data_IF_633506432408
#
_entry.id   IF_633506432408
#
_cell.length_a   1.000
_cell.length_b   1.000
_cell.length_c   1.000
_cell.angle_alpha   90.00
_cell.angle_beta   90.00
_cell.angle_gamma   90.00
#
_symmetry.space_group_name_H-M   'P 1'
#
loop_
_entity.id
_entity.type
_entity.pdbx_description
1 polymer ?
#
# COMPACT_ATOMS: atom_id res chain seq x y z
N UNK A 1 37.12 58.53 -47.15
CA UNK A 1 37.06 57.25 -46.84
C UNK A 1 37.46 57.06 -45.35
N UNK A 2 36.49 55.79 -44.35
CA UNK A 2 36.14 55.60 -43.21
C UNK A 2 34.88 56.06 -42.78
N UNK A 3 34.07 55.08 -43.09
CA UNK A 3 32.79 54.79 -42.23
C UNK A 3 32.59 53.46 -41.04
N UNK A 4 32.11 54.54 -39.97
CA UNK A 4 32.27 53.97 -38.49
C UNK A 4 30.98 52.49 -38.57
N UNK A 5 31.14 51.48 -38.08
CA UNK A 5 29.95 50.09 -38.10
C UNK A 5 29.92 50.53 -36.43
N UNK A 6 28.65 50.87 -36.15
CA UNK A 6 28.57 50.97 -35.01
C UNK A 6 28.22 49.31 -34.86
N UNK A 7 28.87 48.23 -34.21
CA UNK A 7 28.12 47.05 -33.88
C UNK A 7 27.56 46.85 -32.62
N UNK A 8 26.34 47.11 -32.40
CA UNK A 8 24.94 46.67 -31.63
C UNK A 8 25.40 45.60 -30.83
N UNK A 9 26.02 45.10 -30.13
CA UNK A 9 26.02 43.87 -29.41
C UNK A 9 25.00 43.24 -28.65
N UNK A 10 23.88 42.49 -29.28
CA UNK A 10 22.42 42.03 -28.44
C UNK A 10 22.87 41.46 -27.35
N UNK A 11 22.62 41.27 -26.35
CA UNK A 11 23.00 41.13 -24.88
C UNK A 11 22.05 40.23 -24.95
N UNK A 12 22.06 38.63 -25.25
CA UNK A 12 21.16 37.28 -25.13
C UNK A 12 21.17 37.24 -23.81
N UNK A 13 20.02 37.75 -22.64
CA UNK A 13 19.61 37.22 -21.52
C UNK A 13 19.46 35.91 -21.44
N UNK A 14 20.60 35.35 -21.21
CA UNK A 14 20.23 34.04 -20.83
C UNK A 14 19.56 33.72 -19.37
N UNK A 15 18.14 33.96 -19.10
CA UNK A 15 17.85 33.94 -18.13
C UNK A 15 18.04 32.26 -17.54
N UNK A 16 18.89 31.75 -16.26
CA UNK A 16 19.86 30.75 -16.03
C UNK A 16 18.08 30.26 -15.50
N UNK A 17 17.56 29.23 -15.53
CA UNK A 17 16.39 27.94 -15.23
C UNK A 17 17.21 28.12 -13.87
N UNK A 18 15.95 28.17 -13.15
CA UNK A 18 16.52 28.14 -11.52
C UNK A 18 15.77 26.77 -11.41
N UNK A 19 16.68 25.75 -11.13
CA UNK A 19 16.12 24.20 -11.17
C UNK A 19 15.32 24.93 -9.04
N UNK A 20 14.06 24.57 -9.21
CA UNK A 20 13.80 25.58 -7.78
C UNK A 20 14.02 23.91 -7.06
N UNK A 21 14.27 23.93 -5.92
CA UNK A 21 14.54 22.78 -4.79
C UNK A 21 12.76 22.19 -4.51
N UNK A 22 13.67 20.90 -4.11
CA UNK A 22 12.25 19.93 -3.42
C UNK A 22 11.54 21.17 -2.40
N UNK A 23 10.14 20.77 -2.27
CA UNK A 23 9.59 21.99 -1.16
C UNK A 23 9.07 20.10 0.29
N UNK A 24 9.65 20.22 0.87
CA UNK A 24 9.56 19.18 1.64
C UNK A 24 8.33 19.76 2.71
N UNK A 25 7.47 20.51 2.55
CA UNK A 25 6.28 20.64 3.56
C UNK A 25 5.49 20.33 2.39
N UNK A 26 5.29 20.76 1.07
CA UNK A 26 4.24 20.52 0.27
C UNK A 26 4.24 18.37 0.02
N UNK A 27 5.73 18.06 0.03
CA UNK A 27 5.98 17.00 0.29
C UNK A 27 5.23 16.45 1.26
N UNK A 28 5.59 16.51 2.51
CA UNK A 28 4.84 16.15 3.86
C UNK A 28 3.35 16.35 3.80
N UNK A 29 2.87 17.14 3.29
CA UNK A 29 1.22 17.30 2.72
C UNK A 29 0.64 16.30 1.62
N UNK A 30 1.84 15.87 1.05
CA UNK A 30 1.43 14.97 -0.53
C UNK A 30 1.24 13.83 0.34
N UNK A 31 2.19 12.98 1.35
CA UNK A 31 2.56 11.94 2.00
C UNK A 31 1.14 11.48 2.78
N UNK A 32 0.57 12.69 2.80
CA UNK A 32 -1.05 11.84 3.67
C UNK A 32 -1.53 11.14 2.99
N UNK A 33 -1.47 11.06 1.27
CA UNK A 33 -2.08 10.02 0.50
C UNK A 33 -1.38 8.47 0.62
N UNK A 34 -0.18 8.69 0.46
CA UNK A 34 0.64 7.50 0.96
C UNK A 34 0.76 7.11 2.03
N UNK A 35 0.57 7.63 3.25
CA UNK A 35 0.36 7.00 4.57
C UNK A 35 -0.62 6.35 4.85
N UNK A 36 -1.71 6.28 4.13
CA UNK A 36 -2.66 5.26 3.94
C UNK A 36 -2.49 3.58 4.04
N UNK A 37 -1.23 3.54 3.26
CA UNK A 37 -1.45 1.93 2.52
C UNK A 37 0.48 2.19 3.40
N UNK A 38 1.11 2.86 3.25
CA UNK A 38 2.99 2.78 3.60
C UNK A 38 2.81 3.40 5.02
N UNK A 39 1.95 3.74 5.88
CA UNK A 39 1.75 4.08 7.41
C UNK A 39 2.57 5.61 7.83
N UNK A 40 2.24 6.29 8.34
CA UNK A 40 2.56 7.63 8.52
C UNK A 40 3.83 7.98 8.16
N UNK A 41 4.57 7.65 8.17
CA UNK A 41 6.47 7.87 7.80
C UNK A 41 6.97 6.77 6.49
N UNK A 42 5.91 6.17 5.90
CA UNK A 42 6.06 5.50 5.14
C UNK A 42 7.01 4.13 5.73
N UNK A 43 6.70 3.92 6.41
CA UNK A 43 7.06 2.66 7.39
C UNK A 43 7.23 1.30 6.46
N UNK A 44 5.88 1.01 5.60
CA UNK A 44 5.38 -0.04 5.79
C UNK A 44 4.50 -0.71 6.77
N UNK A 45 4.15 -1.70 6.18
CA UNK A 45 3.82 -2.94 7.35
C UNK A 45 4.50 -4.21 7.28
N UNK A 46 4.73 -5.13 7.99
CA UNK A 46 5.31 -6.48 7.73
C UNK A 46 3.69 -6.94 7.84
N UNK A 47 3.71 -8.30 7.15
CA UNK A 47 2.57 -8.98 6.30
C UNK A 47 1.76 -7.88 5.60
N UNK A 48 2.20 -7.13 4.88
CA UNK A 48 1.68 -6.48 3.84
C UNK A 48 2.39 -5.87 2.63
N UNK A 49 1.66 -5.93 1.78
CA UNK A 49 2.41 -5.44 0.07
C UNK A 49 2.74 -4.14 0.47
N UNK A 50 2.89 -3.55 1.34
CA UNK A 50 2.95 -1.87 1.60
C UNK A 50 4.17 -1.95 1.63
N UNK A 51 5.19 -1.81 0.60
CA UNK A 51 6.76 -1.55 1.21
C UNK A 51 7.08 0.07 2.36
N UNK A 52 8.31 -0.33 2.67
CA UNK A 52 9.16 0.87 3.08
C UNK A 52 9.33 1.81 1.78
N UNK A 53 8.90 3.35 2.18
CA UNK A 53 9.23 4.40 1.37
C UNK A 53 10.68 5.19 2.11
N UNK A 54 9.99 5.33 3.46
CA UNK A 54 10.99 5.79 4.66
C UNK A 54 12.33 5.83 4.07
N UNK A 55 13.30 6.81 3.81
CA UNK A 55 14.68 6.66 3.50
C UNK A 55 15.48 6.13 2.73
N UNK A 56 14.19 5.83 1.90
CA UNK A 56 14.69 5.22 -0.19
C UNK A 56 15.42 6.70 -0.71
N UNK A 57 16.23 6.32 -1.75
CA UNK A 57 16.73 7.10 -2.43
C UNK A 57 15.64 7.92 -3.20
N UNK A 58 15.82 9.07 -3.23
CA UNK A 58 14.89 10.32 -3.99
C UNK A 58 14.75 10.00 -5.18
N UNK A 59 15.88 9.63 -5.57
CA UNK A 59 15.80 9.34 -7.31
C UNK A 59 15.01 7.83 -7.68
N UNK A 60 15.26 7.15 -6.51
CA UNK A 60 14.66 6.25 -6.59
C UNK A 60 13.04 6.42 -6.17
N UNK A 61 13.22 6.87 -5.65
CA UNK A 61 11.00 7.03 -5.62
C UNK A 61 10.79 8.16 -6.42
N UNK A 62 11.45 8.89 -7.28
CA UNK A 62 11.30 9.69 -8.67
C UNK A 62 10.85 8.87 -9.62
N UNK A 63 11.69 7.91 -9.62
CA UNK A 63 11.54 6.91 -10.91
C UNK A 63 10.53 6.07 -10.45
N UNK A 64 10.25 5.44 -9.37
CA UNK A 64 8.80 4.31 -9.49
C UNK A 64 7.98 4.91 -9.14
N UNK A 65 7.61 6.24 -8.69
CA UNK A 65 5.98 6.86 -8.97
C UNK A 65 6.54 7.29 -10.57
N UNK A 66 7.38 7.64 -11.04
CA UNK A 66 7.13 7.79 -12.60
C UNK A 66 6.75 6.50 -13.29
N UNK A 67 6.93 5.78 -13.24
CA UNK A 67 7.28 4.34 -13.79
C UNK A 67 5.42 3.83 -13.31
N UNK A 68 4.82 4.12 -12.36
CA UNK A 68 3.21 4.10 -11.97
C UNK A 68 2.71 4.45 -12.60
N UNK A 69 3.03 6.10 -12.93
CA UNK A 69 1.84 6.97 -13.60
C UNK A 69 1.83 6.41 -14.91
N UNK A 70 3.15 6.26 -15.57
CA UNK A 70 3.67 6.02 -17.08
C UNK A 70 2.72 4.60 -16.94
N UNK A 71 2.52 3.40 -16.20
CA UNK A 71 1.68 1.87 -16.61
C UNK A 71 3.10 1.49 -16.94
N UNK A 72 4.47 1.29 -16.26
CA UNK A 72 5.40 0.64 -16.68
C UNK A 72 5.30 -0.43 -15.28
N UNK A 73 4.58 0.06 -13.88
CA UNK A 73 4.41 -0.92 -12.69
C UNK A 73 3.38 -0.70 -12.44
N UNK A 74 2.44 -1.36 -12.85
CA UNK A 74 0.84 -1.65 -13.21
C UNK A 74 0.33 -1.84 -11.52
N UNK A 75 0.03 -1.13 -11.24
CA UNK A 75 -1.06 -0.78 -9.14
C UNK A 75 -1.93 -0.04 -9.62
N UNK A 76 -3.29 -0.75 -9.43
CA UNK A 76 -3.87 0.70 -9.36
C UNK A 76 -4.29 1.45 -8.14
N UNK A 77 -3.93 0.93 -7.37
CA UNK A 77 -3.74 1.64 -5.69
C UNK A 77 -2.88 2.56 -5.78
N UNK A 78 -1.51 2.34 -6.38
CA UNK A 78 -0.71 3.39 -6.22
C UNK A 78 -1.42 4.49 -7.64
N UNK A 79 -1.43 4.20 -8.33
CA UNK A 79 -2.21 5.07 -9.45
C UNK A 79 -3.38 6.16 -8.75
N UNK A 80 -4.58 5.52 -8.36
CA UNK A 80 -5.45 6.42 -7.79
C UNK A 80 -5.59 6.56 -6.73
N UNK A 81 -5.16 5.69 -5.22
CA UNK A 81 -5.57 5.88 -4.13
C UNK A 81 -4.23 6.88 -3.92
N UNK A 82 -3.33 6.53 -4.10
CA UNK A 82 -2.07 7.87 -4.13
C UNK A 82 -2.43 9.01 -4.68
N UNK A 83 -3.11 8.95 -6.13
CA UNK A 83 -3.49 10.32 -6.56
C UNK A 83 -2.11 10.81 -7.62
N UNK A 84 -1.30 9.61 -7.70
CA UNK A 84 -0.17 9.73 -9.00
C UNK A 84 -0.74 9.96 -10.20
N UNK A 85 -1.80 9.96 -10.76
CA UNK A 85 -2.36 10.47 -11.90
C UNK A 85 -2.80 12.17 -11.92
N UNK A 86 -2.98 12.65 -10.70
CA UNK A 86 -3.13 14.04 -10.44
C UNK A 86 -1.91 14.74 -10.15
N UNK A 87 -0.84 14.20 -9.84
CA UNK A 87 0.69 14.79 -9.38
C UNK A 87 1.21 15.31 -10.34
N UNK A 88 1.78 16.58 -10.74
CA UNK A 88 2.89 16.92 -11.17
C UNK A 88 4.45 16.19 -10.69
N UNK A 89 5.06 16.64 -12.26
CA UNK A 89 6.47 16.17 -11.80
C UNK A 89 7.22 16.69 -10.87
N UNK A 90 6.88 17.92 -10.16
CA UNK A 90 7.19 18.75 -9.34
C UNK A 90 6.75 17.97 -7.44
N UNK A 91 5.55 17.51 -7.78
CA UNK A 91 4.55 17.05 -7.00
C UNK A 91 5.64 15.67 -6.23
N UNK A 92 5.39 14.54 -7.32
CA UNK A 92 6.69 14.10 -7.30
C UNK A 92 7.98 13.91 -6.44
N UNK A 93 8.45 14.83 -6.60
CA UNK A 93 9.63 15.45 -6.55
C UNK A 93 9.81 15.40 -5.28
N UNK A 94 9.13 16.35 -4.73
CA UNK A 94 8.81 17.35 -3.30
C UNK A 94 8.09 16.12 -2.30
N UNK A 95 7.19 15.04 -2.57
CA UNK A 95 7.23 13.62 -1.94
C UNK A 95 8.59 12.72 -1.95
N UNK A 96 8.99 12.86 -2.87
CA UNK A 96 9.97 11.95 -2.68
C UNK A 96 11.59 12.48 -2.28
N UNK A 97 11.66 13.56 -2.09
CA UNK A 97 12.59 14.19 -0.96
C UNK A 97 11.67 13.95 0.57
N UNK A 98 10.66 14.13 0.50
CA UNK A 98 10.29 13.98 1.78
C UNK A 98 9.95 12.88 2.51
N UNK A 99 9.78 11.56 1.92
CA UNK A 99 10.48 10.51 2.01
C UNK A 99 11.64 10.33 2.35
N UNK A 100 12.36 10.36 1.26
CA UNK A 100 13.70 10.20 1.39
C UNK A 100 14.60 10.63 2.84
N UNK A 101 14.14 11.71 3.21
CA UNK A 101 15.02 12.43 4.17
C UNK A 101 13.91 11.80 5.88
N UNK A 102 13.46 11.05 5.77
CA UNK A 102 12.66 10.24 7.24
C UNK A 102 13.88 8.81 7.40
N UNK A 103 14.86 8.93 8.58
CA UNK A 103 15.14 8.24 9.17
C UNK A 103 14.11 7.71 10.58
N UNK A 104 14.24 6.36 9.89
CA UNK A 104 13.69 5.50 11.27
C UNK A 104 14.45 4.40 11.97
N UNK A 105 15.61 4.26 11.35
CA UNK A 105 16.68 3.35 12.37
C UNK A 105 16.81 3.34 13.38
N UNK A 106 16.38 4.74 14.14
CA UNK A 106 16.71 5.13 15.48
C UNK A 106 15.61 4.22 16.53
N UNK A 107 14.65 3.67 16.21
CA UNK A 107 13.35 3.59 16.82
C UNK A 107 12.88 1.97 16.28
N UNK A 108 13.61 1.07 17.25
CA UNK A 108 13.35 -0.21 17.35
C UNK A 108 11.55 -0.46 16.85
N UNK A 109 10.51 0.07 16.95
CA UNK A 109 8.97 0.05 16.55
C UNK A 109 9.01 -0.05 15.36
N UNK A 110 9.99 0.23 14.17
CA UNK A 110 9.81 0.74 12.66
C UNK A 110 11.05 -0.28 12.07
N UNK A 111 11.32 -1.53 13.00
CA UNK A 111 12.49 -2.89 12.23
C UNK A 111 11.64 -3.28 11.69
N UNK A 112 11.92 -4.09 10.30
CA UNK A 112 11.56 -5.03 9.71
C UNK A 112 11.70 -6.67 10.25
N UNK A 113 10.77 -6.78 10.96
CA UNK A 113 10.22 -8.63 11.22
C UNK A 113 10.57 -9.08 10.37
N UNK A 114 11.60 -10.09 11.16
CA UNK A 114 11.99 -11.28 9.33
C UNK A 114 11.05 -12.25 9.58
N UNK A 115 10.29 -12.94 9.02
CA UNK A 115 9.29 -14.23 8.80
C UNK A 115 9.68 -15.22 7.98
N UNK A 116 9.76 -16.23 8.12
CA UNK A 116 9.99 -17.43 7.63
C UNK A 116 11.46 -17.55 7.15
N UNK A 117 11.74 -18.65 6.14
CA UNK A 117 13.06 -18.94 5.32
C UNK A 117 13.86 -19.04 6.13
N UNK A 118 14.79 -19.88 5.62
CA UNK A 118 16.57 -20.10 6.12
C UNK A 118 17.08 -19.15 5.91
N UNK A 119 17.20 -18.41 6.71
CA UNK A 119 18.49 -16.92 6.79
C UNK A 119 20.12 -17.12 6.67
N UNK A 120 20.30 -18.58 6.49
CA UNK A 120 21.73 -18.28 6.72
C UNK A 120 21.66 -18.93 4.52
N UNK A 121 20.68 -20.12 4.77
CA UNK A 121 20.83 -20.49 3.13
C UNK A 121 20.25 -18.98 2.47
N UNK A 122 19.60 -18.31 2.49
CA UNK A 122 19.16 -16.75 2.10
C UNK A 122 20.52 -15.77 1.97
N UNK A 123 21.36 -16.11 3.52
CA UNK A 123 22.70 -15.11 3.35
C UNK A 123 23.29 -15.85 2.05
N UNK A 124 23.72 -17.29 1.95
CA UNK A 124 24.42 -17.91 0.92
C UNK A 124 23.86 -17.24 -0.80
N UNK A 125 22.75 -17.57 -1.26
CA UNK A 125 22.34 -16.86 -2.12
C UNK A 125 22.63 -15.34 -2.40
N UNK A 126 21.72 -14.82 -1.09
CA UNK A 126 21.82 -13.15 -1.54
C UNK A 126 23.80 -12.85 -1.76
N UNK A 127 24.40 -13.29 -0.73
CA UNK A 127 25.93 -13.07 -1.43
C UNK A 127 26.13 -13.94 -2.79
N UNK A 128 25.83 -14.92 -3.22
CA UNK A 128 26.10 -15.56 -4.97
C UNK A 128 25.54 -13.96 -5.93
N UNK A 129 24.12 -13.83 -5.99
CA UNK A 129 23.90 -13.05 -6.87
C UNK A 129 23.28 -11.54 -6.70
N UNK A 130 23.01 -11.40 -5.40
CA UNK A 130 22.79 -10.46 -5.13
C UNK A 130 23.55 -9.00 -5.15
N UNK A 131 24.31 -9.37 -4.00
CA UNK A 131 24.86 -8.29 -3.59
C UNK A 131 26.28 -7.65 -4.76
N UNK A 132 26.41 -7.79 -5.62
CA UNK A 132 27.02 -7.32 -6.53
C UNK A 132 26.38 -6.02 -7.58
N UNK A 133 24.96 -6.26 -7.36
CA UNK A 133 24.30 -4.88 -7.14
C UNK A 133 23.70 -4.17 -5.90
N UNK A 134 23.20 -4.60 -5.31
CA UNK A 134 22.63 -4.32 -4.48
C UNK A 134 23.90 -4.11 -2.81
N UNK A 135 24.96 -3.87 -2.80
CA UNK A 135 25.91 -4.52 -1.81
C UNK A 135 26.31 -5.53 -0.90
N UNK A 136 26.86 -5.33 0.03
CA UNK A 136 27.02 -6.97 0.70
C UNK A 136 26.00 -6.72 1.78
N UNK A 137 26.00 -5.11 2.47
CA UNK A 137 24.81 -4.97 3.49
C UNK A 137 23.45 -4.39 2.88
N UNK A 138 23.18 -4.93 1.55
CA UNK A 138 22.05 -4.42 1.20
C UNK A 138 21.42 -3.17 1.14
N UNK A 139 22.60 -2.03 1.12
CA UNK A 139 21.87 -0.57 0.99
C UNK A 139 21.85 -0.08 -0.14
N UNK A 140 22.09 -1.23 -1.40
CA UNK A 140 21.95 -0.34 -2.72
C UNK A 140 23.50 0.04 -3.06
N UNK A 141 23.32 0.31 -4.87
CA UNK A 141 24.42 1.04 -4.89
C UNK A 141 23.42 2.32 -5.93
N UNK A 142 23.37 3.62 -5.02
CA UNK A 142 22.56 4.62 -5.99
C UNK A 142 22.81 4.90 -7.71
N UNK A 143 23.95 5.15 -7.26
CA UNK A 143 25.27 5.63 -8.28
C UNK A 143 24.92 4.58 -9.90
N UNK A 144 24.30 3.45 -9.10
CA UNK A 144 24.52 2.59 -10.35
C UNK A 144 22.87 1.73 -10.75
N UNK A 145 21.79 3.17 -10.02
CA UNK A 145 20.28 2.46 -9.90
C UNK A 145 19.95 1.03 -9.01
N UNK A 146 20.44 0.53 -8.73
CA UNK A 146 20.49 -0.15 -7.45
C UNK A 146 20.12 -0.04 -5.96
N UNK A 147 18.31 -0.02 -5.99
CA UNK A 147 17.85 0.62 -4.75
C UNK A 147 18.72 -0.36 -3.66
N UNK A 148 18.40 0.14 -2.05
CA UNK A 148 18.42 -0.73 -0.99
C UNK A 148 17.29 -1.48 -0.88
N UNK A 149 17.14 -2.95 -0.29
CA UNK A 149 16.85 -4.14 -0.15
C UNK A 149 16.91 -4.04 1.19
N UNK A 150 18.04 -3.63 2.12
CA UNK A 150 17.79 -3.35 2.91
C UNK A 150 17.07 -3.05 4.07
N UNK A 151 16.36 -3.31 5.14
CA UNK A 151 15.27 -2.29 5.46
C UNK A 151 13.92 -2.60 5.16
N UNK A 152 14.21 -3.76 3.89
CA UNK A 152 12.39 -3.57 3.36
C UNK A 152 11.54 -5.00 3.72
N UNK A 153 10.12 -4.72 3.33
CA UNK A 153 9.53 -5.93 4.05
C UNK A 153 9.73 -6.78 2.98
N UNK A 154 10.07 -7.95 3.74
CA UNK A 154 10.49 -9.86 3.08
C UNK A 154 9.15 -9.91 2.02
N UNK A 155 7.83 -9.50 2.57
CA UNK A 155 6.65 -10.17 1.53
C UNK A 155 6.86 -9.18 0.55
N UNK A 156 6.86 -7.83 0.56
CA UNK A 156 7.15 -6.87 -0.60
C UNK A 156 8.52 -7.28 -1.57
N UNK A 157 9.21 -8.09 -1.03
CA UNK A 157 10.90 -8.03 -1.80
C UNK A 157 10.12 -9.07 -2.59
N UNK A 158 9.87 -10.58 -2.18
CA UNK A 158 9.28 -11.55 -2.25
C UNK A 158 8.20 -11.23 -3.49
N UNK A 159 7.36 -10.55 -3.17
CA UNK A 159 6.35 -10.60 -4.41
C UNK A 159 6.78 -9.48 -5.56
N UNK A 160 7.76 -8.50 -5.54
CA UNK A 160 8.14 -8.36 -6.45
C UNK A 160 9.51 -8.78 -7.42
N UNK A 161 9.85 -10.46 -6.76
CA UNK A 161 10.74 -11.02 -7.60
C UNK A 161 9.86 -11.75 -7.99
N UNK A 162 8.96 -12.58 -8.07
CA UNK A 162 7.50 -13.25 -8.42
C UNK A 162 7.22 -12.38 -9.73
N UNK A 163 7.17 -10.75 -9.71
CA UNK A 163 6.71 -10.01 -10.85
C UNK A 163 8.20 -10.09 -11.44
N UNK A 164 8.66 -9.79 -11.08
CA UNK A 164 9.81 -9.82 -11.98
C UNK A 164 10.34 -11.60 -12.95
N UNK A 165 9.50 -12.38 -12.41
CA UNK A 165 9.81 -13.83 -13.29
C UNK A 165 8.86 -13.87 -14.20
N UNK A 166 7.79 -13.50 -13.17
CA UNK A 166 6.16 -13.50 -14.32
C UNK A 166 6.26 -12.04 -15.48
N UNK A 167 7.48 -11.07 -15.60
CA UNK A 167 7.71 -10.03 -16.55
C UNK A 167 6.57 -9.29 -16.23
N UNK A 168 5.25 -9.23 -14.89
CA UNK A 168 4.75 -8.72 -14.80
C UNK A 168 5.07 -6.83 -14.16
N UNK A 169 6.55 -7.13 -13.77
CA UNK A 169 7.27 -5.46 -13.40
C UNK A 169 8.73 -5.84 -14.29
N UNK A 170 8.97 -4.75 -14.40
CA UNK A 170 10.90 -4.96 -15.59
C UNK A 170 12.32 -4.58 -14.56
N UNK A 171 12.92 -5.64 -14.21
CA UNK A 171 13.96 -5.15 -13.47
C UNK A 171 14.85 -4.77 -14.59
N UNK A 172 16.31 -3.93 -13.89
CA UNK A 172 16.72 -3.17 -14.56
C UNK A 172 16.69 -2.70 -15.75
N UNK A 173 15.37 -2.49 -15.84
CA UNK A 173 14.77 -1.65 -17.41
C UNK A 173 15.26 -2.63 -18.68
N UNK A 174 15.50 -4.33 -17.83
CA UNK A 174 15.35 -4.99 -19.51
C UNK A 174 14.17 -5.78 -19.18
N UNK A 175 13.27 -5.93 -20.09
CA UNK A 175 12.36 -6.22 -20.09
C UNK A 175 12.46 -8.45 -20.34
N UNK A 176 13.84 -8.70 -20.66
CA UNK A 176 13.82 -9.99 -20.94
C UNK A 176 14.42 -10.61 -19.82
N UNK A 177 14.87 -10.19 -18.68
CA UNK A 177 15.85 -10.26 -17.62
C UNK A 177 15.25 -11.58 -17.10
N UNK A 178 16.35 -12.58 -16.97
CA UNK A 178 16.46 -14.39 -16.54
C UNK A 178 17.38 -14.06 -15.40
N UNK A 179 17.48 -12.85 -14.45
CA UNK A 179 18.33 -13.29 -13.48
C UNK A 179 17.06 -14.07 -12.11
N UNK A 180 16.02 -13.74 -12.39
CA UNK A 180 14.83 -14.92 -11.39
C UNK A 180 14.73 -15.81 -11.43
N UNK A 181 14.91 -16.52 -12.79
CA UNK A 181 14.27 -17.33 -13.17
C UNK A 181 14.70 -19.13 -12.10
N UNK A 182 15.97 -19.12 -12.22
CA UNK A 182 16.44 -20.49 -11.53
C UNK A 182 16.32 -20.34 -9.63
N UNK A 183 15.66 -19.34 -9.07
CA UNK A 183 15.43 -19.01 -8.21
C UNK A 183 13.95 -19.67 -7.63
N UNK A 184 13.82 -20.83 -6.84
CA UNK A 184 12.51 -21.70 -6.47
C UNK A 184 12.18 -20.32 -5.53
N UNK A 185 11.27 -21.16 -4.59
CA UNK A 185 10.06 -19.76 -4.20
C UNK A 185 10.55 -19.64 -2.63
N UNK A 186 11.20 -21.11 -2.64
CA UNK A 186 12.24 -21.09 -1.18
C UNK A 186 12.89 -21.14 -0.92
N UNK A 187 14.39 -20.44 -2.24
CA UNK A 187 15.17 -19.50 -2.20
C UNK A 187 15.03 -18.32 -2.41
N UNK A 188 13.61 -17.99 -3.22
CA UNK A 188 13.64 -16.27 -2.67
C UNK A 188 12.81 -16.22 -1.32
N UNK A 189 12.35 -16.66 -0.83
CA UNK A 189 11.98 -17.01 0.84
C UNK A 189 12.99 -16.83 1.59
N UNK A 190 13.95 -17.51 1.39
CA UNK A 190 15.36 -17.47 2.17
C UNK A 190 16.24 -16.50 1.94
N UNK A 191 16.17 -15.97 0.85
CA UNK A 191 16.98 -14.11 0.38
C UNK A 191 16.48 -13.09 1.12
N UNK A 192 14.73 -13.15 1.11
CA UNK A 192 14.00 -12.07 1.13
C UNK A 192 13.90 -12.02 3.36
N UNK A 193 13.98 -13.06 3.47
CA UNK A 193 14.05 -13.56 4.94
C UNK A 193 15.68 -12.87 5.50
N UNK A 194 16.49 -13.55 4.57
CA UNK A 194 18.11 -12.58 5.20
C UNK A 194 18.59 -11.49 5.11
N UNK A 195 17.47 -10.68 3.99
CA UNK A 195 17.57 -9.23 3.88
C UNK A 195 16.28 -8.55 4.31
N UNK A 196 15.22 -9.07 5.69
CA UNK A 196 14.91 -8.74 6.56
C UNK A 196 15.89 -8.30 7.32
N UNK A 197 16.92 -9.25 8.02
CA UNK A 197 17.81 -9.44 9.17
C UNK A 197 18.93 -8.07 8.62
N UNK A 198 18.93 -7.53 7.50
CA UNK A 198 19.60 -6.57 7.02
C UNK A 198 19.63 -5.20 8.09
N UNK A 199 18.32 -5.04 8.10
CA UNK A 199 17.83 -3.84 8.90
C UNK A 199 18.71 -2.92 9.93
N UNK A 200 19.13 -4.20 10.72
CA UNK A 200 19.84 -4.05 11.81
C UNK A 200 21.08 -3.57 11.22
N UNK A 201 21.68 -3.57 10.57
CA UNK A 201 23.33 -3.16 10.60
C UNK A 201 23.69 -2.06 9.88
N UNK A 202 22.57 -0.90 9.91
CA UNK A 202 22.57 0.32 10.03
C UNK A 202 23.22 0.70 11.63
N UNK A 203 23.15 0.11 12.36
CA UNK A 203 23.21 0.56 13.91
C UNK A 203 24.64 -0.39 13.80
N UNK A 204 25.97 0.06 13.65
CA UNK A 204 26.83 -0.23 13.89
C UNK A 204 27.82 0.61 13.68
N UNK A 205 28.57 0.59 15.06
CA UNK A 205 29.85 1.28 15.71
C UNK A 205 30.29 3.36 15.28
N UNK A 206 29.92 3.54 14.21
CA UNK A 206 30.50 4.27 13.82
C UNK A 206 29.71 5.73 13.62
N UNK A 207 28.26 5.97 14.26
CA UNK A 207 27.30 7.09 14.58
C UNK A 207 27.49 8.22 13.74
N UNK A 208 27.50 8.54 12.96
CA UNK A 208 27.15 9.67 11.94
C UNK A 208 26.89 9.53 10.17
N UNK A 209 25.47 9.65 10.71
CA UNK A 209 24.47 10.84 10.49
C UNK A 209 23.33 11.37 11.16
N UNK A 210 23.04 12.54 11.30
CA UNK A 210 22.52 13.04 12.34
C UNK A 210 21.77 14.29 11.27
N UNK A 211 20.64 13.84 10.87
CA UNK A 211 19.41 14.83 10.20
C UNK A 211 18.20 14.32 11.07
N UNK A 212 17.80 15.56 11.44
CA UNK A 212 16.29 15.35 12.33
C UNK A 212 15.47 16.59 11.33
N UNK A 213 14.47 16.49 10.54
CA UNK A 213 14.17 17.38 10.25
C UNK A 213 13.13 18.08 11.70
N UNK A 214 13.36 19.46 11.66
CA UNK A 214 13.09 20.42 12.77
C UNK A 214 11.96 20.35 13.20
N UNK A 215 10.37 20.08 12.63
CA UNK A 215 9.32 20.00 12.55
C UNK A 215 8.69 18.79 14.04
N UNK A 216 9.06 17.81 14.23
CA UNK A 216 8.54 16.64 15.15
C UNK A 216 8.70 16.91 16.69
N UNK A 217 10.22 18.19 16.99
CA UNK A 217 10.35 18.08 18.31
C UNK A 217 9.64 18.94 19.05
N UNK A 218 8.77 19.63 18.62
CA UNK A 218 8.61 20.58 19.24
C UNK A 218 6.85 20.42 19.42
N UNK A 219 6.38 19.21 19.82
CA UNK A 219 5.10 19.06 20.32
C UNK A 219 5.85 17.99 21.73
N UNK A 220 6.52 18.46 22.58
CA UNK A 220 7.03 17.52 23.29
C UNK A 220 7.55 18.19 24.57
N UNK A 221 6.40 19.06 25.36
CA UNK A 221 6.79 20.09 26.00
C UNK A 221 5.54 20.37 27.30
N UNK A 222 5.51 19.10 28.23
CA UNK A 222 4.72 18.96 29.50
C UNK A 222 3.82 20.32 29.97
N UNK A 223 2.69 19.44 30.15
CA UNK A 223 1.72 20.02 30.90
C UNK A 223 1.34 19.02 31.85
N UNK A 224 2.08 18.69 33.12
CA UNK A 224 1.40 17.76 34.01
C UNK A 224 0.05 18.34 34.77
N UNK A 225 -1.22 17.58 34.16
CA UNK A 225 -2.23 17.73 35.55
C UNK A 225 -2.37 17.17 36.66
N UNK A 226 -2.22 18.40 37.50
CA UNK A 226 -2.07 18.88 38.87
C UNK A 226 -3.75 18.01 39.57
N UNK A 227 -4.14 16.85 40.61
CA UNK A 227 -5.14 16.38 41.05
C UNK A 227 -4.97 16.54 41.97
N UNK A 228 -6.15 17.45 42.82
CA UNK A 228 -6.55 17.69 44.27
C UNK A 228 -7.46 16.52 44.63
N UNK A 229 -6.24 15.89 45.77
CA UNK A 229 -7.21 14.62 46.77
C UNK A 229 -8.38 15.25 47.70
N UNK A 230 -9.59 14.34 47.73
CA UNK A 230 -10.21 14.09 48.97
C UNK A 230 -10.83 12.84 48.36
N UNK A 231 -11.92 12.09 49.44
CA UNK A 231 -11.87 11.19 50.04
C UNK A 231 -12.89 9.75 49.26
N UNK A 232 -12.38 8.60 49.48
CA UNK A 232 -13.08 7.33 48.90
C UNK A 232 -14.60 7.11 50.12
N UNK A 233 -15.44 6.76 49.28
CA UNK A 233 -16.55 5.51 49.43
C UNK A 233 -16.83 4.78 48.55
N UNK A 234 -17.01 3.09 49.01
CA UNK A 234 -16.97 2.25 47.96
C UNK A 234 -18.55 1.99 47.72
N UNK A 235 -18.73 1.04 46.45
CA UNK A 235 -19.36 0.30 45.60
C UNK A 235 -20.56 0.90 44.89
N UNK A 236 -21.64 0.53 44.13
CA UNK A 236 -21.65 -1.14 43.61
C UNK A 236 -22.60 -0.96 42.05
N UNK A 237 -22.38 -1.97 41.12
CA UNK A 237 -23.34 -2.65 40.33
C UNK A 237 -23.87 -1.55 39.40
N UNK A 238 -23.27 -2.14 38.42
CA UNK A 238 -24.08 -2.66 37.37
C UNK A 238 -24.96 -1.80 36.74
N UNK A 239 -25.01 -1.77 35.38
CA UNK A 239 -26.40 -1.33 34.32
C UNK A 239 -26.98 -0.21 34.01
N UNK A 240 -27.45 0.49 33.71
CA UNK A 240 -28.38 0.68 32.68
C UNK A 240 -28.17 2.02 31.90
N UNK A 241 -28.19 1.50 30.50
CA UNK A 241 -29.42 2.09 29.16
C UNK A 241 -28.80 3.57 29.02
N UNK A 242 -27.90 3.85 27.64
CA UNK A 242 -28.45 5.33 27.00
C UNK A 242 -29.03 6.47 27.06
N UNK A 243 -28.05 7.70 26.88
CA UNK A 243 -28.85 8.82 27.05
C UNK A 243 -27.94 9.53 26.65
N UNK A 244 -27.64 9.91 25.33
CA UNK A 244 -27.27 11.27 24.74
C UNK A 244 -25.95 11.87 24.92
N UNK A 245 -24.96 11.88 24.20
CA UNK A 245 -24.68 13.39 23.19
C UNK A 245 -23.63 13.98 23.96
N UNK A 246 -22.29 14.42 23.79
CA UNK A 246 -21.89 15.13 22.56
C UNK A 246 -20.45 15.49 22.02
N UNK A 247 -20.47 15.20 20.80
CA UNK A 247 -19.23 15.61 20.07
C UNK A 247 -18.46 15.45 19.63
N UNK A 248 -17.65 14.82 19.23
CA UNK A 248 -16.45 14.30 18.37
C UNK A 248 -16.40 15.59 16.95
N UNK A 249 -15.85 16.41 16.78
CA UNK A 249 -15.43 17.17 15.66
C UNK A 249 -14.73 16.04 14.55
N UNK A 250 -15.49 16.51 13.22
CA UNK A 250 -15.35 16.00 12.38
C UNK A 250 -13.58 16.62 11.38
N UNK A 251 -12.60 15.44 10.77
CA UNK A 251 -12.03 16.02 10.06
C UNK A 251 -12.17 15.72 9.21
N UNK A 252 -12.59 16.23 7.53
CA UNK A 252 -13.02 15.39 6.74
C UNK A 252 -11.69 15.68 5.80
N UNK A 253 -11.14 14.08 5.36
CA UNK A 253 -9.94 13.85 4.77
C UNK A 253 -10.64 13.57 3.30
N UNK A 254 -10.63 14.32 1.78
CA UNK A 254 -10.87 13.73 0.72
C UNK A 254 -10.44 12.40 0.32
N UNK A 255 -10.83 11.89 -0.31
CA UNK A 255 -10.65 10.71 -0.98
C UNK A 255 -11.27 8.96 -0.60
N UNK A 256 -12.08 8.90 -1.07
CA UNK A 256 -12.19 7.63 -1.37
C UNK A 256 -12.42 5.72 -0.43
N UNK A 257 -11.20 6.05 0.20
CA UNK A 257 -10.88 4.43 1.13
C UNK A 257 -11.30 4.56 2.36
N UNK A 258 -11.92 4.54 3.21
CA UNK A 258 -12.05 4.21 4.83
C UNK A 258 -11.51 2.79 4.81
N UNK A 259 -10.58 2.83 5.59
CA UNK A 259 -10.23 1.42 6.55
C UNK A 259 -10.63 1.56 8.17
N UNK A 260 -11.98 0.68 8.46
CA UNK A 260 -12.12 2.06 10.07
C UNK A 260 -11.51 0.82 11.01
N UNK A 261 -11.69 1.35 12.33
CA UNK A 261 -11.01 0.67 13.73
C UNK A 261 -11.90 0.06 14.19
N UNK A 262 -12.39 -1.18 14.20
CA UNK A 262 -12.38 -2.75 14.13
C UNK A 262 -11.22 -3.57 13.94
N UNK A 263 -10.56 -2.72 12.84
CA UNK A 263 -8.72 -3.20 12.33
C UNK A 263 -8.65 -4.36 12.02
N UNK A 264 -8.70 -4.13 10.41
CA UNK A 264 -8.09 -4.71 9.09
C UNK A 264 -8.51 -6.00 8.51
N UNK A 265 -10.11 -6.45 8.58
CA UNK A 265 -10.64 -7.21 8.54
C UNK A 265 -11.81 -6.90 7.06
N UNK A 266 -11.86 -6.10 6.68
CA UNK A 266 -12.14 -5.51 5.74
C UNK A 266 -12.26 -4.25 4.71
N UNK A 267 -12.54 -4.60 3.49
CA UNK A 267 -12.20 -3.70 2.56
C UNK A 267 -13.07 -3.17 2.36
N UNK A 268 -13.91 -1.22 2.10
CA UNK A 268 -14.77 -1.02 1.78
C UNK A 268 -14.62 0.22 0.89
N UNK A 269 -15.17 0.31 0.20
CA UNK A 269 -15.58 1.97 -1.13
C UNK A 269 -16.67 2.23 -1.25
N UNK A 270 -16.72 3.62 -1.02
CA UNK A 270 -18.27 4.47 -1.73
C UNK A 270 -18.29 4.57 -3.21
N UNK A 271 -19.42 4.41 -3.56
CA UNK A 271 -19.96 4.39 -5.35
C UNK A 271 -19.79 6.24 -5.08
N UNK A 272 -19.03 6.40 -6.30
CA UNK A 272 -18.40 7.69 -6.75
C UNK A 272 -19.93 8.38 -7.16
N UNK A 273 -19.50 9.87 -7.18
CA UNK A 273 -21.35 10.45 -7.39
C UNK A 273 -21.98 10.34 -8.53
N UNK A 274 -22.60 9.81 -8.93
CA UNK A 274 -23.69 9.67 -9.99
C UNK A 274 -23.51 7.82 -10.61
N UNK A 275 -23.01 7.01 -10.04
CA UNK A 275 -23.11 5.62 -10.28
C UNK A 275 -24.13 5.22 -9.78
N UNK A 276 -24.77 4.61 -10.51
CA UNK A 276 -26.06 4.12 -9.75
C UNK A 276 -25.78 2.48 -8.72
N UNK A 277 -26.46 1.68 -8.34
CA UNK A 277 -26.30 0.13 -7.95
C UNK A 277 -26.27 -0.50 -8.64
N UNK A 278 -27.48 -0.20 -10.30
CA UNK A 278 -26.76 -1.15 -11.06
C UNK A 278 -25.95 -1.06 -11.87
N UNK A 279 -25.60 0.36 -12.23
CA UNK A 279 -23.90 1.05 -13.21
C UNK A 279 -22.70 -0.05 -11.82
N UNK A 280 -22.96 0.03 -11.08
CA UNK A 280 -21.81 -1.08 -10.11
C UNK A 280 -22.17 -2.46 -10.17
N UNK A 281 -23.48 -2.81 -10.45
CA UNK A 281 -22.87 -4.18 -10.23
C UNK A 281 -22.79 -4.73 -12.15
N UNK A 282 -23.00 -3.93 -12.59
CA UNK A 282 -22.90 -3.90 -14.21
C UNK A 282 -21.03 -4.21 -14.10
N UNK A 283 -20.64 -3.22 -13.58
CA UNK A 283 -19.48 -2.75 -13.75
C UNK A 283 -18.56 -3.79 -13.05
N UNK A 284 -18.97 -4.66 -11.92
CA UNK A 284 -18.36 -5.43 -11.01
C UNK A 284 -18.73 -6.97 -12.03
N UNK A 285 -19.52 -7.52 -12.61
CA UNK A 285 -20.00 -8.47 -12.90
C UNK A 285 -18.94 -8.60 -14.63
N UNK A 286 -19.10 -7.16 -15.55
CA UNK A 286 -18.22 -6.87 -16.48
C UNK A 286 -16.61 -7.45 -15.96
N UNK A 287 -16.30 -6.26 -14.96
CA UNK A 287 -14.89 -6.78 -14.51
C UNK A 287 -14.37 -8.32 -14.10
N UNK A 288 -15.29 -8.71 -13.84
CA UNK A 288 -15.18 -10.05 -12.85
C UNK A 288 -15.40 -11.35 -14.48
N UNK A 289 -15.89 -10.92 -14.93
CA UNK A 289 -16.09 -11.55 -16.57
C UNK A 289 -14.13 -11.50 -17.05
N UNK A 290 -14.51 -10.59 -17.11
CA UNK A 290 -12.39 -10.08 -17.57
C UNK A 290 -11.09 -10.89 -16.78
N UNK A 291 -11.57 -10.72 -15.71
CA UNK A 291 -10.70 -11.34 -14.53
C UNK A 291 -10.79 -12.77 -14.53
N UNK A 292 -11.51 -13.86 -15.12
CA UNK A 292 -12.09 -15.15 -15.05
C UNK A 292 -12.57 -15.18 -13.58
N UNK A 293 -12.90 -14.29 -13.22
CA UNK A 293 -13.88 -14.64 -11.83
C UNK A 293 -15.48 -14.69 -11.95
N UNK A 294 -16.13 -15.72 -12.01
CA UNK A 294 -17.31 -16.00 -12.61
C UNK A 294 -18.37 -15.72 -11.10
N UNK A 295 -19.59 -15.08 -11.68
CA UNK A 295 -20.92 -14.89 -10.57
C UNK A 295 -21.20 -16.13 -10.56
N UNK A 296 -21.01 -16.73 -8.88
CA UNK A 296 -21.52 -17.83 -8.79
C UNK A 296 -22.42 -17.63 -7.86
N UNK A 297 -23.09 -16.64 -7.84
CA UNK A 297 -24.09 -16.58 -6.62
C UNK A 297 -24.45 -15.14 -6.45
N UNK A 298 -26.12 -14.62 -6.05
CA UNK A 298 -26.36 -13.55 -5.64
C UNK A 298 -27.22 -13.30 -4.63
N UNK A 299 -27.45 -12.54 -3.60
CA UNK A 299 -28.71 -12.80 -2.75
C UNK A 299 -29.02 -11.30 -2.43
N UNK A 300 -30.58 -10.95 -2.81
CA UNK A 300 -31.10 -9.54 -2.90
C UNK A 300 -31.63 -9.46 -1.17
N UNK A 301 -31.07 -9.19 -0.70
CA UNK A 301 -31.88 -9.69 1.00
C UNK A 301 -32.56 -8.15 1.05
N UNK A 302 -32.38 -6.93 0.53
CA UNK A 302 -33.44 -5.97 0.57
C UNK A 302 -34.88 -6.44 0.12
N UNK A 303 -34.53 -6.62 -0.89
CA UNK A 303 -35.60 -7.25 -1.84
C UNK A 303 -36.29 -8.51 -1.51
N UNK A 304 -36.08 -9.50 -1.06
CA UNK A 304 -36.54 -10.36 -0.22
C UNK A 304 -37.64 -10.35 0.93
N UNK A 305 -36.99 -9.15 1.93
CA UNK A 305 -37.31 -8.46 2.84
C UNK A 305 -38.76 -7.73 2.55
N UNK A 306 -38.45 -6.71 1.57
CA UNK A 306 -39.97 -5.87 0.91
C UNK A 306 -40.38 -6.85 0.88
N UNK A 307 -40.46 -8.01 -0.25
CA UNK A 307 -41.86 -8.57 -0.55
C UNK A 307 -42.46 -9.13 0.97
N UNK A 308 -41.86 -9.54 2.09
CA UNK A 308 -42.34 -9.80 3.50
C UNK A 308 -42.68 -8.59 4.44
N UNK A 309 -42.78 -7.44 3.42
CA UNK A 309 -43.16 -6.26 4.10
C UNK A 309 -42.52 -5.27 5.25
N UNK A 310 -41.08 -5.99 5.09
CA UNK A 310 -40.13 -5.43 5.90
C UNK A 310 -39.26 -4.44 5.30
N UNK A 311 -39.12 -2.94 4.98
CA UNK A 311 -38.40 -2.31 4.81
C UNK A 311 -37.15 -2.28 5.78
N UNK A 312 -36.19 -2.10 4.73
CA UNK A 312 -35.12 -1.43 5.03
C UNK A 312 -33.71 -0.82 3.97
N UNK A 313 -32.46 -0.16 4.37
CA UNK A 313 -31.94 0.14 3.25
C UNK A 313 -31.41 -0.67 2.37
N UNK A 314 -30.74 -0.39 1.06
CA UNK A 314 -30.49 -1.51 -0.49
C UNK A 314 -29.37 -2.69 0.54
N UNK A 315 -29.86 -3.76 0.73
CA UNK A 315 -29.08 -4.78 1.04
C UNK A 315 -28.67 -5.96 -0.19
N UNK A 316 -27.65 -5.99 -0.86
CA UNK A 316 -27.03 -7.38 -1.54
C UNK A 316 -25.86 -7.85 -1.31
N UNK A 317 -26.00 -9.38 -1.62
CA UNK A 317 -24.43 -10.17 -1.55
C UNK A 317 -24.26 -10.56 -3.17
N UNK A 318 -23.42 -10.95 -3.41
CA UNK A 318 -22.44 -11.10 -4.93
C UNK A 318 -21.16 -11.70 -4.59
N UNK A 319 -21.39 -13.17 -5.30
CA UNK A 319 -20.48 -14.04 -5.01
C UNK A 319 -19.84 -14.41 -6.55
N UNK A 320 -18.00 -14.33 -5.98
CA UNK A 320 -17.45 -14.48 -7.54
C UNK A 320 -16.63 -15.78 -7.29
N UNK A 321 -16.08 -16.42 -7.92
CA UNK A 321 -14.98 -17.78 -7.53
C UNK A 321 -14.85 -17.51 -8.87
N UNK A 322 -12.91 -18.65 -9.37
CA UNK A 322 -12.35 -18.96 -10.52
C UNK A 322 -12.50 -20.43 -9.88
N UNK A 323 -12.98 -21.44 -10.10
CA UNK A 323 -13.10 -22.87 -10.15
C UNK A 323 -11.70 -23.57 -9.93
N UNK A 324 -10.54 -22.86 -10.99
CA UNK A 324 -9.45 -23.35 -10.96
C UNK A 324 -8.66 -23.19 -9.85
N UNK A 325 -8.92 -22.05 -9.34
CA UNK A 325 -8.58 -21.58 -8.03
C UNK A 325 -9.30 -21.85 -6.69
N UNK A 326 -10.39 -22.31 -6.41
CA UNK A 326 -10.98 -22.78 -5.81
C UNK A 326 -10.06 -23.89 -5.65
N UNK A 327 -10.21 -24.77 -6.48
CA UNK A 327 -9.74 -25.97 -6.84
C UNK A 327 -8.38 -26.16 -6.11
N UNK A 328 -7.56 -25.62 -6.73
CA UNK A 328 -6.01 -25.22 -5.87
C UNK A 328 -6.26 -25.25 -4.54
N UNK A 329 -6.47 -24.09 -4.34
CA UNK A 329 -6.55 -23.79 -2.71
C UNK A 329 -7.86 -25.14 -2.02
N UNK A 330 -8.25 -25.93 -2.46
CA UNK A 330 -8.87 -26.48 -1.47
C UNK A 330 -7.84 -27.95 -1.53
N UNK A 331 -7.61 -28.13 -2.51
CA UNK A 331 -6.51 -29.56 -2.65
C UNK A 331 -5.45 -29.28 -2.01
N UNK A 332 -5.10 -28.02 -1.51
CA UNK A 332 -4.02 -27.20 -0.57
C UNK A 332 -4.39 -28.38 0.57
N UNK A 333 -5.27 -27.44 1.29
CA UNK A 333 -6.13 -27.13 2.64
C UNK A 333 -7.44 -27.02 2.32
N UNK A 334 -8.42 -28.15 2.67
CA UNK A 334 -9.84 -28.18 2.62
C UNK A 334 -10.52 -27.04 3.30
N UNK A 335 -9.90 -26.16 4.73
CA UNK A 335 -10.34 -24.85 5.23
C UNK A 335 -10.67 -24.07 4.27
N UNK A 336 -9.49 -23.65 2.95
CA UNK A 336 -10.28 -22.83 2.21
C UNK A 336 -11.57 -22.84 1.89
N UNK A 337 -11.97 -23.76 1.82
CA UNK A 337 -13.84 -24.08 1.42
C UNK A 337 -14.47 -23.29 1.95
N UNK A 338 -14.43 -22.72 3.12
CA UNK A 338 -14.94 -22.09 4.19
C UNK A 338 -14.93 -20.88 3.66
N UNK A 339 -13.94 -20.09 2.93
CA UNK A 339 -13.36 -18.57 2.58
C UNK A 339 -14.16 -18.29 0.89
N UNK A 340 -14.84 -19.76 0.67
CA UNK A 340 -15.26 -19.76 -0.55
C UNK A 340 -16.74 -19.84 -0.72
N UNK A 341 -17.10 -18.57 -1.99
CA UNK A 341 -16.65 -17.80 -2.57
C UNK A 341 -16.66 -16.75 -2.02
N UNK A 342 -15.82 -15.92 -2.76
CA UNK A 342 -15.46 -14.59 -2.62
C UNK A 342 -16.46 -13.80 -2.39
N UNK A 343 -16.67 -12.52 -1.46
CA UNK A 343 -18.28 -11.87 -1.56
C UNK A 343 -17.63 -10.47 -1.11
N UNK A 344 -18.67 -9.46 -1.79
CA UNK A 344 -19.04 -8.25 -2.21
C UNK A 344 -20.34 -8.16 -1.95
N UNK A 345 -20.80 -7.37 -0.57
CA UNK A 345 -21.66 -6.62 0.21
C UNK A 345 -22.07 -5.52 -0.46
N UNK A 346 -23.28 -5.14 -1.10
CA UNK A 346 -23.58 -3.58 -1.61
C UNK A 346 -24.25 -2.73 -0.88
N UNK A 347 -24.31 -2.37 0.05
CA UNK A 347 -25.11 -1.61 1.03
C UNK A 347 -25.35 -0.22 1.55
N UNK A 348 -26.15 0.32 1.00
CA UNK A 348 -26.61 1.48 1.97
C UNK A 348 -26.61 1.76 3.37
N UNK A 349 -26.14 2.64 3.17
CA UNK A 349 -25.66 3.07 4.92
C UNK A 349 -27.25 3.99 5.17
N UNK A 350 -27.31 4.81 6.33
CA UNK A 350 -28.26 5.44 7.19
C UNK A 350 -28.33 6.64 6.51
N UNK A 351 -27.04 7.40 5.98
CA UNK A 351 -26.95 8.82 4.95
C UNK A 351 -27.02 8.71 3.57
N UNK A 352 -27.86 7.38 3.34
CA UNK A 352 -28.20 6.91 1.83
C UNK A 352 -26.68 6.82 1.12
N UNK A 353 -25.49 6.65 1.38
CA UNK A 353 -24.30 6.48 0.89
C UNK A 353 -24.35 4.51 0.07
N UNK A 354 -24.02 4.90 -0.62
CA UNK A 354 -23.65 2.89 -0.98
C UNK A 354 -22.61 2.77 -1.02
N UNK A 355 -22.06 1.48 -0.30
CA UNK A 355 -20.92 0.63 -0.01
C UNK A 355 -20.55 -0.55 -0.84
N UNK A 356 -19.67 -0.39 -1.64
CA UNK A 356 -18.85 -1.99 -1.74
C UNK A 356 -18.37 -2.42 -0.35
N UNK A 357 -18.60 -3.57 0.28
CA UNK A 357 -17.54 -4.27 1.03
C UNK A 357 -17.16 -5.51 0.94
N UNK A 358 -16.02 -6.25 1.45
CA UNK A 358 -15.90 -7.49 1.41
C UNK A 358 -14.66 -7.50 2.22
N UNK A 359 -14.55 -9.18 2.89
CA UNK A 359 -13.61 -9.58 3.77
C UNK A 359 -12.60 -9.09 3.55
N UNK A 360 -11.57 -8.26 3.66
CA UNK A 360 -10.07 -8.31 4.12
C UNK A 360 -9.06 -9.50 3.65
N UNK A 361 -8.65 -10.07 2.41
CA UNK A 361 -7.88 -11.33 2.55
C UNK A 361 -6.45 -11.07 2.67
N UNK A 362 -5.72 -10.26 2.05
CA UNK A 362 -5.05 -10.23 3.11
C UNK A 362 -4.49 -10.36 4.29
N UNK A 363 -5.21 -10.87 5.45
CA UNK A 363 -5.59 -11.23 6.82
C UNK A 363 -5.28 -12.59 6.54
N UNK A 364 -5.81 -12.90 5.47
CA UNK A 364 -5.62 -14.77 5.41
C UNK A 364 -4.65 -14.88 4.64
N UNK A 365 -3.82 -13.79 3.62
CA UNK A 365 -2.98 -14.42 2.96
C UNK A 365 -1.95 -13.91 4.02
N UNK A 366 -1.79 -13.88 5.04
CA UNK A 366 -0.59 -13.31 6.12
C UNK A 366 -0.51 -14.60 6.90
N UNK A 367 -1.41 -15.44 7.11
CA UNK A 367 -1.54 -16.60 8.60
C UNK A 367 -0.76 -17.51 8.15
N UNK A 368 -0.36 -18.36 8.67
CA UNK A 368 0.74 -19.80 8.59
C UNK A 368 -0.12 -20.75 7.78
N UNK A 369 -1.35 -20.85 7.49
CA UNK A 369 -2.42 -21.34 6.77
C UNK A 369 -2.24 -21.65 5.29
N UNK A 370 -1.24 -21.11 4.86
CA UNK A 370 -0.53 -20.61 3.19
C UNK A 370 0.60 -21.49 3.14
N UNK A 371 0.77 -22.64 2.37
CA UNK A 371 1.85 -23.22 1.40
C UNK A 371 2.39 -21.75 0.67
N UNK A 372 3.52 -22.08 -0.18
CA UNK A 372 3.96 -20.71 -0.83
C UNK A 372 3.53 -20.90 -2.30
N UNK A 373 2.98 -22.34 -2.94
CA UNK A 373 1.91 -22.55 -4.25
C UNK A 373 0.29 -22.13 -4.18
N UNK A 374 -0.32 -22.19 -2.65
CA UNK A 374 -1.51 -21.26 -3.04
C UNK A 374 -1.15 -19.52 -2.71
N UNK A 375 -0.12 -19.39 -1.86
CA UNK A 375 0.11 -18.14 -1.73
C UNK A 375 -0.16 -17.06 -3.17
N UNK A 376 0.30 -17.16 -3.87
CA UNK A 376 0.30 -16.93 -5.29
C UNK A 376 -1.05 -16.71 -5.37
N UNK A 377 -2.03 -18.00 -6.03
CA UNK A 377 -3.26 -17.99 -6.18
C UNK A 377 -4.24 -17.05 -5.36
N UNK A 378 -3.53 -16.71 -3.95
CA UNK A 378 -4.63 -16.14 -2.71
C UNK A 378 -4.25 -14.64 -3.19
N UNK A 379 -3.46 -13.89 -3.49
CA UNK A 379 -3.00 -13.01 -3.47
C UNK A 379 -3.52 -12.20 -4.85
N UNK A 380 -3.57 -13.24 -6.09
CA UNK A 380 -4.20 -12.71 -7.38
C UNK A 380 -5.48 -12.61 -7.44
N UNK A 381 -6.33 -13.75 -6.40
CA UNK A 381 -7.90 -13.44 -6.16
C UNK A 381 -7.62 -12.47 -5.53
N UNK A 382 -7.60 -11.96 -4.50
CA UNK A 382 -7.45 -10.62 -3.62
C UNK A 382 -7.11 -9.27 -4.61
N UNK A 383 -6.11 -9.58 -5.42
CA UNK A 383 -6.51 -8.27 -6.25
C UNK A 383 -7.00 -8.05 -7.25
N UNK A 384 -7.98 -9.40 -8.14
CA UNK A 384 -8.57 -9.25 -8.82
C UNK A 384 -10.80 -9.15 -7.99
N UNK A 385 -10.49 -9.53 -6.29
CA UNK A 385 -11.84 -8.80 -5.85
C UNK A 385 -11.84 -7.47 -5.54
N UNK A 386 -10.32 -7.00 -5.41
CA UNK A 386 -10.43 -5.84 -5.41
C UNK A 386 -10.69 -4.60 -6.69
N UNK A 387 -10.29 -5.02 -7.74
CA UNK A 387 -10.47 -4.82 -9.47
C UNK A 387 -11.80 -4.47 -9.61
N UNK A 388 -12.16 -5.71 -9.18
CA UNK A 388 -13.65 -5.97 -9.13
C UNK A 388 -14.44 -5.18 -8.56
N UNK A 389 -14.36 -4.65 -7.24
CA UNK A 389 -15.02 -3.51 -5.66
C UNK A 389 -14.75 -1.93 -6.86
N UNK A 390 -12.90 -1.85 -7.18
CA UNK A 390 -13.08 -0.90 -7.86
C UNK A 390 -13.93 -0.27 -9.01
N UNK A 391 -14.16 -1.24 -9.64
CA UNK A 391 -15.50 -1.29 -11.13
C UNK A 391 -16.82 -0.92 -10.84
N UNK A 392 -16.68 -1.32 -9.65
CA UNK A 392 -18.19 -1.52 -9.43
C UNK A 392 -18.11 0.01 -8.15
N UNK A 393 -17.16 0.70 -7.53
CA UNK A 393 -16.85 1.84 -7.27
C UNK A 393 -17.02 2.66 -7.97
N UNK A 394 -16.50 3.06 -8.91
CA UNK A 394 -16.07 4.33 -10.21
C UNK A 394 -17.69 3.49 -11.66
N UNK A 395 -17.80 2.64 -11.37
CA UNK A 395 -18.94 2.73 -12.80
C UNK A 395 -17.98 2.39 -13.87
N UNK A 396 -16.98 2.46 -13.82
CA UNK A 396 -16.16 1.48 -15.17
C UNK A 396 -16.25 0.36 -15.76
N UNK A 397 -16.32 0.41 -16.45
CA UNK A 397 -16.42 -0.91 -17.65
C UNK A 397 -15.02 -1.69 -18.26
#
# INVERSE_FOLDING_TARGET
MKKHFLALCGLAFLLPLQLQAADLANGKALNKNCALCHGLYGQGASGKLSPRLAGMPQEYLIKALGDYRAGKRQNYMMLKTAALDKMTDKDIEDVSAYLASIDLSKDPKFDVVQYGGDVKEGKSLFKGDCKTCHGRDGFGKPKKGAPPLAAQHNEYLFQSIKMFQAKMRMHDNDPEDETFDDFSDTDLTNITAYIATLDNARIDASGKTKFIPPDLVARRAIVKPTVPTSPTKPVVAATELAKADTKAEKIESQGGLQITDIKQTVAKMELEKGVSIDDAVTAMISKATDLNMKLVGQQEVSKELEARGVEMPHLAIYQFCDPMDARTMVMSNPIFASYMPCRISVVEDKDKKVWLMMLNLDMLINSELLDTKVLDTAVRVNQAMLEIMVAGATGDF
#
